data_IF_694294801921
#
_entry.id   IF_694294801921
#
_cell.length_a   1.000
_cell.length_b   1.000
_cell.length_c   1.000
_cell.angle_alpha   90.00
_cell.angle_beta   90.00
_cell.angle_gamma   90.00
#
_symmetry.space_group_name_H-M   'P 1'
#
loop_
_entity.id
_entity.type
_entity.pdbx_description
1 polymer ?
#
# COMPACT_ATOMS: atom_id res chain seq x y z
N UNK A 1 26.59 7.41 19.28
CA UNK A 1 26.83 7.73 18.22
C UNK A 1 25.53 7.78 17.14
N UNK A 2 25.31 6.06 17.16
CA UNK A 2 24.12 4.98 16.43
C UNK A 2 22.78 5.81 17.24
N UNK A 3 22.39 6.22 18.02
CA UNK A 3 21.30 6.88 18.95
C UNK A 3 20.73 7.94 17.85
N UNK A 4 21.96 8.96 17.10
CA UNK A 4 21.49 10.20 16.86
C UNK A 4 21.08 9.97 15.14
N UNK A 5 21.74 9.30 14.42
CA UNK A 5 21.37 9.02 13.23
C UNK A 5 20.11 8.08 12.81
N UNK A 6 19.86 7.10 13.83
CA UNK A 6 18.58 6.28 13.86
C UNK A 6 17.48 7.56 14.21
N UNK A 7 17.19 8.91 15.36
CA UNK A 7 16.33 9.55 14.87
C UNK A 7 16.05 10.35 13.96
N UNK A 8 17.19 10.47 13.46
CA UNK A 8 17.13 11.80 12.08
C UNK A 8 16.48 10.78 10.72
N UNK A 9 17.14 9.66 10.39
CA UNK A 9 16.44 8.31 9.78
C UNK A 9 14.84 8.34 10.17
N UNK A 10 14.30 8.28 10.97
CA UNK A 10 12.89 8.14 11.44
C UNK A 10 12.64 9.30 11.19
N UNK A 11 12.76 10.52 11.41
CA UNK A 11 12.30 11.79 11.50
C UNK A 11 11.96 12.55 9.82
N UNK A 12 12.77 11.88 9.01
CA UNK A 12 12.91 11.88 7.71
C UNK A 12 11.92 11.15 7.23
N UNK A 13 12.23 9.83 7.16
CA UNK A 13 11.22 9.05 6.82
C UNK A 13 9.68 9.47 7.44
N UNK A 14 9.45 9.92 8.41
CA UNK A 14 8.49 10.37 8.99
C UNK A 14 7.91 11.85 7.99
N UNK A 15 8.99 12.76 8.01
CA UNK A 15 8.50 13.33 7.09
C UNK A 15 8.21 13.52 5.82
N UNK A 16 8.95 12.36 5.25
CA UNK A 16 8.82 11.94 3.77
C UNK A 16 7.46 11.13 3.55
N UNK A 17 6.47 10.78 4.95
CA UNK A 17 5.81 9.83 5.22
C UNK A 17 4.87 10.93 4.71
N UNK A 18 4.84 11.94 5.59
CA UNK A 18 3.75 13.22 5.98
C UNK A 18 3.58 13.79 4.70
N UNK A 19 4.67 13.89 3.77
CA UNK A 19 4.85 15.00 2.68
C UNK A 19 3.66 13.79 1.82
N UNK A 20 4.41 12.81 1.45
CA UNK A 20 3.59 11.96 0.12
C UNK A 20 2.25 11.66 0.94
N UNK A 21 1.66 11.44 1.95
CA UNK A 21 0.29 11.54 2.76
C UNK A 21 -0.17 12.71 2.36
N UNK A 22 0.07 13.75 2.21
CA UNK A 22 -0.57 15.11 2.09
C UNK A 22 -0.26 15.27 0.63
N UNK A 23 0.27 14.92 -0.06
CA UNK A 23 0.23 15.39 -1.76
C UNK A 23 -0.77 14.89 -2.24
N UNK A 24 -1.39 13.46 -1.62
CA UNK A 24 -2.69 12.57 -2.75
C UNK A 24 -4.00 13.55 -2.28
N UNK A 25 -4.17 14.25 -3.55
CA UNK A 25 -5.56 15.03 -4.16
C UNK A 25 -6.59 13.88 -4.72
N UNK A 26 -7.72 13.81 -4.34
CA UNK A 26 -9.36 13.60 -5.15
C UNK A 26 -9.49 12.22 -4.79
N UNK A 27 -9.56 11.58 -5.56
CA UNK A 27 -10.18 10.05 -5.98
C UNK A 27 -8.92 9.10 -5.38
N UNK A 28 -7.83 9.20 -5.39
CA UNK A 28 -6.84 8.30 -5.16
C UNK A 28 -6.98 7.79 -3.73
N UNK A 29 -7.64 8.48 -2.51
CA UNK A 29 -8.06 8.75 -1.13
C UNK A 29 -8.26 7.29 -0.81
N UNK A 30 -9.46 6.95 -2.14
CA UNK A 30 -10.58 6.45 -1.70
C UNK A 30 -9.85 4.55 -2.04
N UNK A 31 -9.07 4.89 -3.08
CA UNK A 31 -8.04 3.29 -3.23
C UNK A 31 -7.07 3.39 -2.46
N UNK A 32 -6.78 4.27 -1.21
CA UNK A 32 -5.82 4.16 -0.17
C UNK A 32 -6.30 3.39 0.85
N UNK A 33 -7.80 4.24 1.33
CA UNK A 33 -8.72 3.75 1.59
C UNK A 33 -8.86 2.17 2.08
N UNK A 34 -9.09 1.73 0.54
CA UNK A 34 -9.35 0.10 0.30
C UNK A 34 -8.23 -0.56 0.75
N UNK A 35 -7.24 -0.14 0.06
CA UNK A 35 -6.04 -1.18 0.30
C UNK A 35 -5.61 -1.20 1.99
N UNK A 36 -5.87 -0.09 2.45
CA UNK A 36 -5.68 -0.19 3.68
C UNK A 36 -6.51 -0.64 4.65
N UNK A 37 -8.22 -1.07 4.10
CA UNK A 37 -9.01 -1.48 4.47
C UNK A 37 -8.65 -3.55 4.57
N UNK A 38 -7.93 -3.80 3.47
CA UNK A 38 -7.91 -4.72 2.43
C UNK A 38 -6.78 -5.30 3.80
N UNK A 39 -5.79 -4.48 3.62
CA UNK A 39 -4.12 -5.48 4.59
C UNK A 39 -4.44 -4.81 5.58
N UNK A 40 -4.81 -4.28 6.47
CA UNK A 40 -5.13 -3.50 7.70
C UNK A 40 -3.71 -2.81 8.01
N UNK A 41 -3.29 -2.58 6.93
CA UNK A 41 -1.60 -2.13 7.77
C UNK A 41 -1.75 -0.66 6.57
N UNK A 42 -1.55 0.29 6.80
CA UNK A 42 -0.81 1.65 6.05
C UNK A 42 0.11 1.54 5.57
N UNK A 43 1.04 1.27 6.49
CA UNK A 43 2.54 0.75 5.90
C UNK A 43 2.62 -0.22 4.93
N UNK A 44 2.60 -1.57 4.82
CA UNK A 44 2.27 -2.34 3.86
C UNK A 44 1.49 -1.62 2.12
N UNK A 45 0.45 -0.83 3.06
CA UNK A 45 -0.35 -0.11 1.43
C UNK A 45 0.91 1.12 0.52
N UNK A 46 1.38 1.99 1.65
CA UNK A 46 2.66 2.81 1.39
C UNK A 46 3.62 1.88 0.57
N UNK A 47 4.18 0.71 0.79
CA UNK A 47 5.43 0.03 0.63
C UNK A 47 4.99 -0.82 -1.00
N UNK A 48 3.91 -0.97 -0.98
CA UNK A 48 3.09 -1.60 -2.50
C UNK A 48 3.27 -0.33 -2.96
N UNK A 49 2.71 0.62 -3.00
CA UNK A 49 2.28 1.78 -4.03
C UNK A 49 3.69 2.45 -4.50
N UNK A 50 4.69 2.77 -3.70
CA UNK A 50 5.98 3.05 -3.70
C UNK A 50 6.74 2.02 -4.37
N UNK A 51 6.54 0.67 -4.96
CA UNK A 51 6.90 -0.16 -5.56
C UNK A 51 8.50 -0.91 -4.57
N UNK A 52 8.26 -1.23 -3.63
CA UNK A 52 9.08 -1.91 -2.68
C UNK A 52 8.74 -3.09 -2.51
N UNK A 53 7.25 -3.64 -2.49
CA UNK A 53 6.83 -5.01 -2.49
C UNK A 53 5.94 -4.93 -3.28
N UNK A 54 5.99 -6.46 -3.89
CA UNK A 54 4.66 -7.04 -4.60
C UNK A 54 3.65 -6.76 -4.23
N UNK A 55 2.56 -7.13 -4.78
CA UNK A 55 1.17 -7.20 -3.90
C UNK A 55 0.73 -8.79 -3.57
N UNK A 56 1.73 -10.03 -3.60
CA UNK A 56 1.49 -11.16 -3.23
C UNK A 56 2.22 -10.55 -1.86
N UNK A 57 3.79 -10.28 -2.07
CA UNK A 57 4.28 -10.35 -0.63
C UNK A 57 3.51 -9.35 0.42
N UNK A 58 2.82 -8.54 0.04
CA UNK A 58 2.22 -7.51 0.72
C UNK A 58 0.85 -8.19 1.65
N UNK A 59 0.12 -9.55 0.82
CA UNK A 59 -0.43 -10.16 1.36
C UNK A 59 0.10 -11.22 2.65
N UNK A 60 1.14 -12.09 1.99
CA UNK A 60 1.59 -12.76 2.73
C UNK A 60 2.14 -11.97 4.29
N UNK A 61 2.53 -10.84 4.27
CA UNK A 61 3.03 -10.23 5.16
C UNK A 61 1.65 -9.93 6.09
N UNK A 62 0.82 -8.95 5.70
CA UNK A 62 -0.53 -8.92 6.20
C UNK A 62 -1.59 -10.08 6.89
N UNK A 63 -0.61 -11.22 6.41
CA UNK A 63 -1.61 -12.81 6.94
C UNK A 63 -0.01 -13.85 7.32
N UNK A 64 0.74 -12.94 8.08
CA UNK A 64 2.02 -13.56 8.97
C UNK A 64 1.35 -14.25 10.29
N UNK A 65 0.59 -13.56 10.91
CA UNK A 65 0.26 -14.74 11.97
C UNK A 65 -0.90 -16.05 11.31
N UNK A 66 -1.60 -15.71 10.97
CA UNK A 66 -2.16 -16.66 10.33
C UNK A 66 -1.76 -17.78 9.46
N UNK A 67 -0.29 -17.34 8.87
CA UNK A 67 0.37 -18.33 8.11
C UNK A 67 0.98 -19.66 9.46
N UNK A 68 1.35 -18.43 10.44
CA UNK A 68 2.26 -18.47 11.26
C UNK A 68 1.26 -20.27 11.96
N UNK A 69 -0.33 -19.83 13.00
CA UNK A 69 -1.10 -20.57 13.48
C UNK A 69 -1.26 -21.29 12.32
N UNK A 70 -1.15 -21.30 10.83
CA UNK A 70 -1.89 -22.50 10.21
C UNK A 70 -0.36 -23.47 9.73
N UNK A 71 0.68 -23.46 9.96
CA UNK A 71 1.89 -23.93 10.50
C UNK A 71 1.62 -24.81 11.50
N UNK A 72 1.40 -24.21 12.61
CA UNK A 72 1.51 -25.42 13.81
C UNK A 72 -0.14 -26.07 13.83
N UNK A 73 -0.82 -25.86 13.20
CA UNK A 73 -2.55 -26.21 13.82
C UNK A 73 -2.91 -27.52 12.56
N UNK A 74 -2.36 -27.13 11.54
CA UNK A 74 -3.01 -27.35 9.60
C UNK A 74 -3.46 -26.27 9.21
N UNK A 75 -3.84 -26.96 8.04
CA UNK A 75 -4.72 -25.72 6.95
C UNK A 75 -5.60 -25.97 7.27
N UNK A 76 -7.14 -24.96 6.72
CA UNK A 76 -8.62 -25.38 6.43
C UNK A 76 -8.42 -25.45 5.19
N UNK A 77 -8.95 -26.33 4.16
CA UNK A 77 -8.40 -26.15 2.64
C UNK A 77 -9.74 -25.46 2.50
N UNK A 78 -9.98 -24.42 1.23
CA UNK A 78 -10.67 -23.72 0.57
C UNK A 78 -10.98 -22.33 1.23
N UNK A 79 -10.66 -22.08 2.49
CA UNK A 79 -11.07 -20.88 3.32
C UNK A 79 -10.09 -20.20 3.50
N UNK A 80 -8.74 -20.83 3.86
CA UNK A 80 -7.49 -19.91 3.92
C UNK A 80 -7.14 -19.50 2.42
N UNK A 81 -6.95 -20.47 1.50
CA UNK A 81 -6.80 -20.01 0.06
C UNK A 81 -7.76 -19.19 -0.56
N UNK A 82 -8.96 -19.49 -1.12
CA UNK A 82 -10.10 -18.10 -0.90
C UNK A 82 -9.74 -17.06 -0.21
N UNK A 83 -9.79 -17.02 1.15
CA UNK A 83 -9.46 -15.68 1.83
C UNK A 83 -8.05 -15.11 0.66
N UNK A 84 -6.86 -15.47 0.70
CA UNK A 84 -5.60 -14.98 0.12
C UNK A 84 -5.85 -14.91 -0.90
N UNK A 85 -6.58 -15.37 -1.57
CA UNK A 85 -6.88 -15.13 -3.13
C UNK A 85 -7.58 -13.30 -3.34
N UNK A 86 -8.73 -13.46 -2.61
CA UNK A 86 -9.70 -12.22 -2.85
C UNK A 86 -8.83 -11.02 -2.24
N UNK A 87 -8.05 -11.72 -1.07
CA UNK A 87 -6.99 -10.55 -0.43
C UNK A 87 -6.33 -9.77 -1.97
N UNK A 88 -5.80 -10.68 -2.30
CA UNK A 88 -4.84 -10.05 -3.34
C UNK A 88 -5.64 -9.45 -4.66
N UNK A 89 -6.45 -10.22 -4.94
CA UNK A 89 -7.49 -9.47 -5.91
C UNK A 89 -8.00 -7.79 -5.51
N UNK A 90 -8.36 -7.56 -4.12
CA UNK A 90 -8.23 -6.89 -4.32
C UNK A 90 -7.90 -5.26 -3.65
N UNK A 91 -6.64 -5.84 -3.64
CA UNK A 91 -5.05 -5.26 -3.07
C UNK A 91 -4.84 -4.74 -4.34
N UNK A 92 -4.86 -5.91 -5.25
CA UNK A 92 -4.22 -5.62 -7.30
C UNK A 92 -5.47 -4.18 -7.55
N UNK A 93 -6.61 -4.36 -7.38
CA UNK A 93 -7.27 -3.58 -8.10
C UNK A 93 -7.27 -2.26 -7.45
N UNK A 94 -6.89 -2.26 -5.99
CA UNK A 94 -6.79 -0.76 -5.10
C UNK A 94 -5.27 -0.31 -5.87
N UNK A 95 -4.30 -0.60 -5.95
CA UNK A 95 -2.90 -0.80 -6.20
C UNK A 95 -3.46 0.32 -8.14
N UNK A 96 -4.03 -0.49 -8.30
CA UNK A 96 -4.45 -0.49 -9.93
C UNK A 96 -5.22 0.92 -10.05
N UNK A 97 -5.98 1.15 -9.21
CA UNK A 97 -6.91 2.18 -9.08
C UNK A 97 -6.01 4.08 -8.65
N UNK A 98 -5.18 3.30 -7.68
CA UNK A 98 -4.13 4.48 -7.21
C UNK A 98 -3.16 4.99 -8.21
N UNK A 99 -2.53 4.29 -9.19
CA UNK A 99 -1.68 4.49 -10.14
C UNK A 99 -2.47 5.11 -11.19
N UNK A 100 -3.77 4.52 -11.70
CA UNK A 100 -4.48 5.18 -12.71
C UNK A 100 -4.85 6.95 -12.32
N UNK A 101 -5.01 6.83 -11.30
CA UNK A 101 -5.91 8.71 -10.48
C UNK A 101 -4.09 9.19 -10.66
N UNK A 102 -3.30 8.38 -10.13
CA UNK A 102 -2.38 9.30 -9.80
C UNK A 102 -1.57 9.95 -11.44
N UNK A 103 -1.71 8.89 -12.64
CA UNK A 103 -1.40 9.51 -14.23
C UNK A 103 -2.28 10.27 -14.24
N UNK A 104 -3.41 10.19 -14.04
CA UNK A 104 -4.75 11.37 -14.57
C UNK A 104 -5.06 12.41 -14.35
N UNK A 105 -3.96 12.92 -12.96
CA UNK A 105 -3.58 13.91 -12.04
C UNK A 105 -2.80 14.67 -12.92
N UNK A 106 -1.89 14.10 -13.33
CA UNK A 106 -0.46 14.30 -14.20
C UNK A 106 -0.65 15.05 -15.90
N UNK A 107 -1.89 14.62 -16.02
CA UNK A 107 -2.18 14.70 -17.64
C UNK A 107 -3.07 16.01 -17.39
N UNK A 108 -3.81 16.29 -16.65
CA UNK A 108 -4.97 17.18 -16.28
C UNK A 108 -3.53 18.60 -15.76
N UNK A 109 -2.78 18.78 -15.07
CA UNK A 109 -2.01 19.36 -14.67
C UNK A 109 -0.90 19.80 -16.18
N UNK A 110 -0.64 19.07 -16.88
CA UNK A 110 0.15 19.10 -17.72
C UNK A 110 -0.65 20.37 -18.96
N UNK A 111 -2.38 19.90 -19.25
CA UNK A 111 -3.04 20.41 -20.25
C UNK A 111 -2.90 21.92 -19.69
N UNK A 112 -3.22 22.01 -18.42
CA UNK A 112 -3.30 23.22 -17.71
C UNK A 112 -1.83 24.33 -18.04
N UNK A 113 -1.26 23.84 -17.83
CA UNK A 113 0.30 24.76 -18.26
C UNK A 113 0.51 25.08 -19.64
N UNK A 114 -0.19 24.20 -20.60
CA UNK A 114 -0.57 24.74 -22.10
C UNK A 114 -0.72 25.96 -22.21
N UNK A 115 0.31 27.19 -22.95
CA UNK A 115 0.10 28.16 -23.04
C UNK A 115 -0.81 28.62 -24.60
N UNK A 116 -2.03 29.20 -24.62
CA UNK A 116 -3.04 29.49 -25.28
C UNK A 116 -2.00 30.40 -26.65
#
# INVERSE_FOLDING_TARGET
>A
MATQEALLTKFVTWNRFYYNVNRRQGQNIKGYHYAVDTLKSLLLTMALVDKHIDVETAVDLARLELSFQTERWGTVEWAHDIEKFDLRCRLAAAALFIHWCSESTTVKQKAALAPV
#
